data_IF_812131788782
#
_entry.id   IF_812131788782
#
_cell.length_a   1.000
_cell.length_b   1.000
_cell.length_c   1.000
_cell.angle_alpha   90.00
_cell.angle_beta   90.00
_cell.angle_gamma   90.00
#
_symmetry.space_group_name_H-M   'P 1'
#
loop_
_entity.id
_entity.type
_entity.pdbx_description
1 polymer ?
#
# COMPACT_ATOMS: atom_id res chain seq x y z
N UNK A 1 -22.38 -3.37 -4.91
CA UNK A 1 -21.71 -2.73 -6.09
C UNK A 1 -20.56 -2.47 -5.76
N UNK A 2 -19.32 -3.20 -6.28
CA UNK A 2 -18.03 -2.68 -6.29
C UNK A 2 -17.53 -1.98 -6.98
N UNK A 3 -17.14 -0.32 -6.63
CA UNK A 3 -17.23 0.48 -7.18
C UNK A 3 -15.86 0.41 -7.74
N UNK A 4 -15.71 0.88 -8.85
CA UNK A 4 -14.01 1.16 -9.71
C UNK A 4 -12.97 1.57 -8.75
N UNK A 5 -13.48 2.43 -7.69
CA UNK A 5 -12.11 2.85 -6.58
C UNK A 5 -12.01 2.02 -5.61
N UNK A 6 -12.95 1.19 -5.29
CA UNK A 6 -12.62 -0.38 -4.49
C UNK A 6 -11.88 -1.52 -4.99
N UNK A 7 -11.57 -1.51 -6.01
CA UNK A 7 -10.90 -2.35 -7.06
C UNK A 7 -9.21 -1.39 -7.45
N UNK A 8 -9.44 -0.01 -7.73
CA UNK A 8 -8.34 0.12 -7.58
C UNK A 8 -7.37 0.63 -6.34
N UNK A 9 -7.69 0.76 -5.45
CA UNK A 9 -7.17 0.49 -3.80
C UNK A 9 -7.03 -1.13 -3.51
N UNK A 10 -7.72 -2.31 -3.79
CA UNK A 10 -7.11 -3.50 -3.70
C UNK A 10 -5.99 -3.81 -4.42
N UNK A 11 -6.04 -2.81 -5.96
CA UNK A 11 -5.08 -3.59 -6.57
C UNK A 11 -3.57 -2.09 -6.17
N UNK A 12 -3.72 -1.34 -5.83
CA UNK A 12 -2.90 -0.79 -4.52
C UNK A 12 -1.97 -1.77 -3.35
N UNK A 13 -3.10 -1.70 -2.81
CA UNK A 13 -2.54 -3.01 -1.28
C UNK A 13 -2.05 -4.37 -2.59
N UNK A 14 -2.31 -5.22 -3.20
CA UNK A 14 -1.79 -6.28 -3.60
C UNK A 14 -0.07 -6.14 -4.29
N UNK A 15 0.03 -4.48 -5.15
CA UNK A 15 0.97 -4.67 -5.75
C UNK A 15 2.13 -4.19 -4.63
N UNK A 16 1.93 -3.36 -3.89
CA UNK A 16 2.66 -2.78 -2.68
C UNK A 16 2.95 -4.16 -2.18
N UNK A 17 2.69 -5.20 -1.50
CA UNK A 17 2.46 -6.43 -0.90
C UNK A 17 3.57 -7.05 -1.88
N UNK A 18 3.62 -7.39 -3.02
CA UNK A 18 4.00 -8.48 -4.06
C UNK A 18 5.59 -7.09 -4.31
N UNK A 19 5.65 -6.04 -3.77
CA UNK A 19 6.68 -5.08 -4.42
C UNK A 19 7.89 -5.07 -2.49
N UNK A 20 7.67 -5.75 -1.71
CA UNK A 20 7.73 -6.14 -0.78
C UNK A 20 8.25 -7.66 -0.01
N UNK A 21 7.56 -8.20 -1.00
CA UNK A 21 7.83 -9.67 -1.10
C UNK A 21 9.09 -10.08 -2.22
N UNK A 22 9.09 -9.87 -3.69
CA UNK A 22 9.66 -9.97 -4.76
C UNK A 22 10.69 -9.16 -5.13
N UNK A 23 10.25 -7.48 -4.32
CA UNK A 23 11.12 -6.90 -4.82
C UNK A 23 12.80 -6.75 -4.36
N UNK A 24 13.49 -5.87 -4.62
CA UNK A 24 14.90 -5.49 -4.18
C UNK A 24 14.78 -4.80 -3.03
N UNK A 25 15.41 -5.51 -1.63
CA UNK A 25 15.42 -4.66 -0.62
C UNK A 25 15.65 -3.20 -0.42
N UNK A 26 16.16 -2.45 -1.45
CA UNK A 26 17.07 -1.33 -0.90
C UNK A 26 15.63 -0.31 -1.50
N UNK A 27 15.21 -0.78 -2.32
CA UNK A 27 13.98 0.61 -2.93
C UNK A 27 12.81 0.66 -1.63
N UNK A 28 12.67 -0.58 -1.08
CA UNK A 28 11.45 -1.24 -0.29
C UNK A 28 11.92 -0.38 1.12
N UNK A 29 13.26 -0.56 1.50
CA UNK A 29 13.76 0.77 2.80
C UNK A 29 13.60 1.69 2.16
N UNK A 30 14.06 2.40 1.16
CA UNK A 30 14.04 3.62 0.49
C UNK A 30 12.40 4.19 0.64
N UNK A 31 11.46 3.31 0.35
CA UNK A 31 10.08 3.35 0.38
C UNK A 31 9.84 3.68 1.68
N UNK A 32 10.00 3.27 2.66
CA UNK A 32 9.76 3.20 4.10
C UNK A 32 9.86 4.70 4.82
N UNK A 33 11.71 4.42 4.42
CA UNK A 33 12.41 5.99 4.96
C UNK A 33 11.59 6.74 4.66
N UNK A 34 11.47 7.58 3.14
CA UNK A 34 11.43 8.68 2.05
C UNK A 34 10.23 8.77 1.50
N UNK A 35 9.40 7.57 1.64
CA UNK A 35 8.35 7.42 0.32
C UNK A 35 7.27 8.15 0.75
N UNK A 36 6.48 8.60 -0.02
CA UNK A 36 5.47 9.75 0.56
C UNK A 36 3.93 8.52 0.95
N UNK A 37 3.84 8.54 1.90
CA UNK A 37 2.96 7.64 2.57
C UNK A 37 1.11 8.32 2.49
N UNK A 38 0.44 7.45 1.44
CA UNK A 38 -0.88 7.52 1.36
C UNK A 38 -1.43 6.53 2.40
N UNK A 39 -2.83 7.42 3.26
CA UNK A 39 -3.38 5.96 3.97
C UNK A 39 -4.77 6.04 3.71
N UNK A 40 -5.54 5.22 3.13
CA UNK A 40 -6.89 4.93 2.88
C UNK A 40 -7.37 3.99 3.85
N UNK A 41 -9.06 3.91 3.85
CA UNK A 41 -9.96 3.13 4.66
C UNK A 41 -10.12 2.37 3.46
N UNK A 42 -10.07 0.77 3.21
CA UNK A 42 -10.72 -0.10 2.56
C UNK A 42 -11.26 -0.93 2.80
N UNK A 43 -12.59 -1.86 2.38
CA UNK A 43 -13.26 -2.88 3.37
C UNK A 43 -13.20 -3.12 4.69
N UNK A 44 -13.28 -1.77 5.39
CA UNK A 44 -12.91 -1.79 7.09
C UNK A 44 -11.05 -1.93 7.26
N UNK A 45 -10.61 -1.96 6.81
CA UNK A 45 -9.00 -1.93 6.97
C UNK A 45 -8.53 -0.16 6.99
N UNK A 46 -7.65 -0.11 7.54
CA UNK A 46 -6.73 1.09 7.58
C UNK A 46 -5.43 0.75 6.56
N UNK A 47 -5.10 0.76 5.40
CA UNK A 47 -3.91 0.50 4.49
C UNK A 47 -3.09 1.91 5.02
N UNK A 48 -1.41 1.49 4.27
CA UNK A 48 -1.02 2.64 4.26
C UNK A 48 0.31 1.67 3.68
N UNK A 49 0.43 3.12 2.72
CA UNK A 49 1.08 2.71 1.08
C UNK A 49 1.70 3.55 1.08
N UNK A 50 3.09 3.46 1.13
CA UNK A 50 4.27 4.51 0.67
C UNK A 50 4.93 4.29 -0.86
N UNK A 51 4.81 5.58 -1.14
CA UNK A 51 4.91 5.84 -2.79
C UNK A 51 6.63 5.94 -3.37
N UNK A 52 6.90 5.26 -4.04
CA UNK A 52 8.94 5.68 -3.73
C UNK A 52 9.42 4.90 -5.64
N UNK A 53 9.60 6.25 -6.35
CA UNK A 53 10.19 6.54 -7.87
C UNK A 53 8.62 5.94 -8.65
N UNK A 54 7.31 6.18 -8.11
CA UNK A 54 6.05 5.16 -8.98
C UNK A 54 5.54 3.97 -8.81
N UNK A 55 6.62 3.34 -7.84
CA UNK A 55 6.25 2.37 -7.37
C UNK A 55 5.17 2.42 -6.35
N UNK A 56 4.08 1.52 -5.49
CA UNK A 56 3.34 1.66 -3.75
C UNK A 56 4.05 0.47 -3.73
N UNK A 57 4.72 0.72 -2.22
CA UNK A 57 4.84 -0.34 -1.49
C UNK A 57 4.02 -0.34 -0.34
N UNK A 58 3.53 -1.86 0.17
CA UNK A 58 2.93 -1.60 1.73
C UNK A 58 3.36 -2.13 3.06
N UNK A 59 3.07 -0.90 3.76
CA UNK A 59 3.76 -0.24 4.60
C UNK A 59 2.91 -1.02 6.33
N UNK A 60 1.83 -0.69 6.37
CA UNK A 60 0.80 -1.62 7.34
C UNK A 60 -0.68 -1.69 6.33
N UNK A 61 -1.09 -2.89 6.67
CA UNK A 61 -2.88 -3.34 6.77
C UNK A 61 -3.29 -3.24 8.65
N UNK A 62 -4.35 -2.14 8.52
CA UNK A 62 -4.75 -2.85 10.42
C UNK A 62 -6.05 -2.50 10.20
N UNK A 63 -6.71 -3.24 10.56
CA UNK A 63 -8.38 -3.19 10.91
C UNK A 63 -8.80 -1.89 11.59
N UNK A 64 -9.69 -1.54 10.68
CA UNK A 64 -10.03 0.60 11.11
C UNK A 64 -10.99 -0.52 12.45
N UNK A 65 -10.36 -0.24 13.81
CA UNK A 65 -11.51 -0.46 14.74
C UNK A 65 -12.07 0.56 14.96
N UNK A 66 -13.46 0.52 14.96
CA UNK A 66 -14.80 1.20 15.11
C UNK A 66 -14.82 1.94 16.09
#
# INVERSE_FOLDING_TARGET
MITGKDMVQGGKVLVGDHNWREGPLWPSVCAFLFGARERFTHLGMRCTVAWWCGKPYLISIREACK
#
